data_IF_488088418368
#
_entry.id   IF_488088418368
#
_cell.length_a   1.000
_cell.length_b   1.000
_cell.length_c   1.000
_cell.angle_alpha   90.00
_cell.angle_beta   90.00
_cell.angle_gamma   90.00
#
_symmetry.space_group_name_H-M   'P 1'
#
loop_
_entity.id
_entity.type
_entity.pdbx_description
1 polymer ?
#
# COMPACT_ATOMS: atom_id res chain seq x y z
N UNK A 1 -3.97 -14.73 -1.75
CA UNK A 1 -4.15 -13.97 -2.86
C UNK A 1 -2.86 -13.28 -2.66
N UNK A 2 -1.64 -12.82 -3.40
CA UNK A 2 -0.36 -12.01 -3.68
C UNK A 2 -0.73 -10.40 -3.38
N UNK A 3 0.26 -9.59 -3.52
CA UNK A 3 0.12 -7.84 -4.22
C UNK A 3 -0.62 -7.85 -5.51
N UNK A 4 -0.18 -8.68 -6.30
CA UNK A 4 -0.76 -8.27 -7.73
C UNK A 4 -2.01 -9.10 -8.00
N UNK A 5 -2.28 -10.07 -7.39
CA UNK A 5 -3.59 -10.43 -7.52
C UNK A 5 -4.98 -8.86 -7.00
N UNK A 6 -4.68 -8.87 -5.98
CA UNK A 6 -5.44 -7.75 -4.59
C UNK A 6 -5.11 -6.31 -5.48
N UNK A 7 -3.89 -5.57 -6.03
CA UNK A 7 -3.80 -4.74 -7.00
C UNK A 7 -5.28 -5.12 -8.48
N UNK A 8 -4.98 -6.42 -9.21
CA UNK A 8 -5.81 -6.47 -10.20
C UNK A 8 -7.06 -6.33 -9.92
N UNK A 9 -7.79 -7.02 -8.65
CA UNK A 9 -9.14 -6.55 -8.01
C UNK A 9 -9.36 -5.41 -8.25
N UNK A 10 -8.76 -4.64 -7.18
CA UNK A 10 -8.57 -2.95 -6.75
C UNK A 10 -8.75 -2.32 -8.61
N UNK A 11 -8.30 -2.70 -9.22
CA UNK A 11 -8.44 -1.97 -10.50
C UNK A 11 -9.76 -2.19 -11.09
N UNK A 12 -10.08 -3.93 -11.14
CA UNK A 12 -11.50 -4.34 -11.60
C UNK A 12 -12.56 -3.53 -10.98
N UNK A 13 -12.29 -3.14 -9.79
CA UNK A 13 -13.58 -2.53 -8.74
C UNK A 13 -13.60 -1.01 -9.25
N UNK A 14 -12.73 -0.30 -10.13
CA UNK A 14 -12.46 1.01 -10.12
C UNK A 14 -13.49 1.49 -11.23
N UNK A 15 -14.45 -0.12 -12.08
CA UNK A 15 -15.16 0.35 -13.17
C UNK A 15 -16.40 0.25 -12.17
N UNK A 16 -16.50 0.17 -11.05
CA UNK A 16 -17.93 0.66 -10.09
C UNK A 16 -17.98 1.78 -9.62
N UNK A 17 -17.31 2.68 -9.77
CA UNK A 17 -16.85 3.72 -9.41
C UNK A 17 -17.48 4.88 -10.33
N UNK A 18 -17.94 6.18 -10.48
CA UNK A 18 -18.06 7.75 -11.05
C UNK A 18 -16.84 8.53 -10.71
N UNK A 19 -17.13 9.36 -11.44
CA UNK A 19 -15.86 10.41 -11.41
C UNK A 19 -16.07 10.84 -10.02
N UNK A 20 -17.70 11.28 -9.78
CA UNK A 20 -18.42 11.68 -8.53
C UNK A 20 -18.05 11.48 -7.33
N UNK A 21 -18.59 9.99 -7.15
CA UNK A 21 -18.01 8.84 -6.30
C UNK A 21 -16.50 8.78 -6.02
N UNK A 22 -15.69 9.23 -6.63
CA UNK A 22 -14.34 8.69 -6.46
C UNK A 22 -13.99 10.13 -5.56
N UNK A 23 -14.68 11.30 -5.50
CA UNK A 23 -13.98 12.46 -5.00
C UNK A 23 -15.27 12.72 -3.59
N UNK A 24 -15.69 12.05 -3.75
CA UNK A 24 -16.82 12.01 -2.19
C UNK A 24 -16.70 11.56 -0.94
N UNK A 25 -16.19 12.49 -0.40
CA UNK A 25 -16.04 12.70 1.26
C UNK A 25 -17.44 12.52 1.54
N UNK A 26 -17.51 11.49 2.84
CA UNK A 26 -18.86 11.37 3.99
C UNK A 26 -18.64 12.08 4.76
N UNK A 27 -17.41 13.10 5.29
CA UNK A 27 -16.94 13.77 5.89
C UNK A 27 -15.30 14.55 5.91
N UNK A 28 -15.16 15.65 6.59
CA UNK A 28 -13.64 15.97 6.25
C UNK A 28 -12.64 15.55 6.32
N UNK A 29 -12.61 15.11 7.61
CA UNK A 29 -11.56 13.54 7.91
C UNK A 29 -11.95 12.33 7.61
N UNK A 30 -12.90 11.95 6.84
CA UNK A 30 -12.35 11.23 6.42
C UNK A 30 -12.42 10.30 4.89
N UNK A 31 -11.63 9.84 4.13
CA UNK A 31 -10.93 9.66 3.27
C UNK A 31 -11.76 9.43 2.07
N UNK A 32 -11.78 9.72 0.70
CA UNK A 32 -12.75 9.43 -0.50
C UNK A 32 -11.94 7.88 -1.00
N UNK A 33 -12.92 7.45 -1.97
CA UNK A 33 -11.95 6.33 -1.96
C UNK A 33 -11.64 6.74 -3.04
N UNK A 34 -11.32 7.77 -3.98
CA UNK A 34 -10.09 7.97 -4.90
C UNK A 34 -8.89 8.30 -4.15
N UNK A 35 -9.34 8.99 -2.86
CA UNK A 35 -7.95 8.47 -1.98
C UNK A 35 -7.16 7.72 -1.50
N UNK A 36 -7.89 6.63 -1.84
CA UNK A 36 -7.53 5.32 -0.88
C UNK A 36 -7.07 4.77 -1.76
N UNK A 37 -7.33 4.94 -2.93
CA UNK A 37 -6.57 4.21 -4.11
C UNK A 37 -5.14 4.71 -4.69
N UNK A 38 -5.14 6.27 -4.13
CA UNK A 38 -4.07 7.15 -4.09
C UNK A 38 -3.27 6.69 -3.42
N UNK A 39 -3.65 6.60 -2.19
CA UNK A 39 -2.64 5.86 -0.89
C UNK A 39 -1.98 4.79 -1.36
N UNK A 40 -2.73 3.50 -1.21
CA UNK A 40 -2.34 2.44 -1.81
C UNK A 40 -1.62 2.77 -3.04
N UNK A 41 -1.47 2.98 -3.97
CA UNK A 41 -0.28 2.73 -4.82
C UNK A 41 0.86 3.79 -4.83
N UNK A 42 0.71 4.89 -3.78
CA UNK A 42 1.84 5.62 -3.65
C UNK A 42 2.92 4.97 -2.31
N UNK A 43 2.18 4.57 -1.72
CA UNK A 43 2.91 3.12 -0.36
C UNK A 43 3.45 2.38 -1.23
N UNK A 44 2.74 1.21 -1.96
CA UNK A 44 3.20 0.52 -2.91
C UNK A 44 4.52 0.61 -3.50
N UNK A 45 4.62 2.07 -4.69
CA UNK A 45 5.61 2.17 -5.37
C UNK A 45 6.72 2.72 -3.82
N UNK A 46 6.81 3.28 -3.03
CA UNK A 46 7.81 3.93 -1.93
C UNK A 46 8.36 2.54 -0.97
N UNK A 47 7.70 1.43 -1.02
CA UNK A 47 8.04 0.11 -0.62
C UNK A 47 9.18 -0.92 -1.62
N UNK A 48 8.70 -0.33 -2.69
CA UNK A 48 9.42 -1.27 -4.39
C UNK A 48 10.95 -0.05 -4.18
N UNK A 49 10.71 1.26 -3.78
CA UNK A 49 11.51 1.81 -3.96
C UNK A 49 13.18 1.18 -1.91
N UNK A 50 12.20 1.17 -1.45
CA UNK A 50 13.39 0.88 -0.62
C UNK A 50 13.80 -0.96 -0.52
N UNK A 51 12.41 -1.36 -1.35
CA UNK A 51 13.00 -2.60 -1.98
C UNK A 51 14.25 -2.72 -2.64
N UNK A 52 14.00 -2.13 -3.54
CA UNK A 52 15.79 -1.58 -4.97
C UNK A 52 17.06 -1.23 -3.77
N UNK A 53 16.61 -0.61 -2.75
CA UNK A 53 17.51 -0.14 -2.14
C UNK A 53 18.46 -1.52 -1.22
N UNK A 54 17.83 -2.01 -0.78
CA UNK A 54 17.91 -3.30 -0.26
C UNK A 54 18.86 -4.13 -1.15
N UNK A 55 18.62 -4.20 -2.92
CA UNK A 55 19.27 -4.80 -3.53
C UNK A 55 20.44 -4.34 -4.17
N UNK A 56 20.84 -3.08 -4.14
CA UNK A 56 21.40 -2.25 -4.86
C UNK A 56 22.88 -1.89 -3.82
N UNK A 57 22.65 -2.02 -2.37
CA UNK A 57 23.21 -1.96 -0.56
C UNK A 57 23.83 -2.94 -0.88
N UNK A 58 25.36 -2.54 -0.68
CA UNK A 58 26.38 -3.82 0.06
C UNK A 58 26.63 -3.61 1.52
N UNK A 59 26.28 -2.83 2.37
CA UNK A 59 26.30 -2.54 3.41
C UNK A 59 25.50 -3.57 3.91
N UNK A 60 26.33 -4.40 4.98
CA UNK A 60 25.31 -5.39 6.04
C UNK A 60 24.84 -4.55 7.22
N UNK A 61 23.20 -4.66 7.53
CA UNK A 61 22.90 -4.16 8.41
C UNK A 61 22.26 -5.50 9.61
N UNK A 62 23.20 -5.42 11.03
CA UNK A 62 22.92 -6.25 11.85
C UNK A 62 21.81 -6.01 12.60
N UNK A 63 21.46 -4.40 12.57
CA UNK A 63 19.83 -4.72 13.31
C UNK A 63 18.60 -4.81 12.64
N UNK A 64 17.31 -5.20 12.98
CA UNK A 64 16.19 -5.51 12.57
C UNK A 64 15.22 -5.10 12.51
N UNK A 65 14.04 -5.73 12.49
CA UNK A 65 12.74 -5.33 12.81
C UNK A 65 12.62 -4.56 14.08
N UNK A 66 11.92 -3.84 14.75
CA UNK A 66 10.95 -3.54 15.95
C UNK A 66 10.06 -4.30 16.18
N UNK A 67 10.12 -4.12 17.37
CA UNK A 67 9.14 -5.22 18.25
C UNK A 67 7.57 -5.08 17.51
N UNK A 68 7.14 -4.33 17.26
CA UNK A 68 6.00 -3.59 16.40
C UNK A 68 6.03 -4.48 14.83
N UNK A 69 7.09 -4.19 14.42
CA UNK A 69 6.93 -4.83 13.05
C UNK A 69 7.48 -6.24 12.66
N UNK A 70 8.33 -7.29 14.12
CA UNK A 70 8.08 -8.41 14.75
C UNK A 70 6.77 -8.82 14.84
N UNK A 71 5.59 -8.68 15.26
CA UNK A 71 4.44 -8.58 15.46
C UNK A 71 3.82 -8.50 14.34
N UNK A 72 3.88 -7.29 13.47
CA UNK A 72 2.76 -7.68 12.19
C UNK A 72 3.51 -8.74 11.36
N UNK A 73 4.42 -8.91 10.92
CA UNK A 73 5.13 -10.03 10.38
C UNK A 73 4.98 -11.28 10.83
N UNK A 74 4.85 -11.67 12.23
CA UNK A 74 4.45 -12.93 12.41
C UNK A 74 3.12 -13.06 12.48
N UNK A 75 1.99 -11.74 12.76
CA UNK A 75 0.59 -12.24 12.40
C UNK A 75 0.30 -11.90 10.98
N UNK A 76 0.94 -11.77 9.97
CA UNK A 76 0.72 -11.73 8.75
C UNK A 76 0.08 -10.84 8.22
N UNK A 77 0.07 -9.26 9.39
CA UNK A 77 -1.16 -8.37 8.84
C UNK A 77 -0.85 -6.96 9.48
N UNK A 78 -1.52 -6.14 8.97
CA UNK A 78 -2.11 -4.89 10.16
C UNK A 78 -3.18 -5.46 10.73
N UNK A 79 -3.40 -5.30 12.20
CA UNK A 79 -4.67 -5.35 12.83
C UNK A 79 -5.75 -4.54 12.27
N UNK A 80 -7.14 -5.44 12.78
CA UNK A 80 -8.55 -4.55 12.10
C UNK A 80 -8.90 -3.64 12.95
N UNK A 81 -8.07 -2.59 13.44
CA UNK A 81 -8.17 -1.46 14.13
C UNK A 81 -7.73 -0.48 13.56
N UNK A 82 -7.78 1.04 13.03
CA UNK A 82 -7.87 2.55 12.88
C UNK A 82 -6.25 2.55 13.04
N UNK A 83 -5.43 2.65 12.53
CA UNK A 83 -4.10 3.41 12.66
C UNK A 83 -4.22 4.67 12.51
N UNK A 84 -4.04 5.33 13.03
CA UNK A 84 -3.68 7.05 13.08
C UNK A 84 -2.08 7.14 12.89
N UNK A 85 -1.31 7.72 11.81
CA UNK A 85 -0.06 8.15 11.96
C UNK A 85 -0.16 9.46 13.04
N UNK A 86 1.03 9.62 13.24
CA UNK A 86 1.37 11.15 13.68
C UNK A 86 0.96 12.39 12.67
N UNK A 87 1.01 13.67 12.63
CA UNK A 87 -0.37 14.77 12.30
C UNK A 87 0.80 14.69 10.79
N UNK A 88 2.36 14.64 11.02
CA UNK A 88 3.41 15.24 9.90
C UNK A 88 3.08 14.06 8.81
N UNK A 89 2.79 12.82 8.91
CA UNK A 89 3.24 11.74 8.33
C UNK A 89 1.73 11.50 7.95
N UNK A 90 0.79 12.18 7.99
CA UNK A 90 -0.70 12.22 7.72
C UNK A 90 -1.02 13.16 7.02
N UNK A 91 -0.26 13.55 5.52
CA UNK A 91 -0.87 14.35 4.40
C UNK A 91 -1.78 13.66 4.30
N UNK A 92 -3.03 14.38 3.73
CA UNK A 92 -4.48 13.70 3.08
C UNK A 92 -3.60 13.40 1.23
N UNK A 93 -4.03 11.98 1.16
CA UNK A 93 -3.49 11.15 -0.40
C UNK A 93 -4.66 12.61 -1.21
N UNK A 94 -3.67 12.08 -2.80
CA UNK A 94 -4.66 12.97 -3.62
C UNK A 94 -6.30 12.37 -3.91
N UNK A 95 -6.82 13.17 -3.97
CA UNK A 95 -7.83 13.43 -4.67
C UNK A 95 -8.73 13.72 -6.11
N UNK A 96 -7.13 13.97 -7.10
CA UNK A 96 -7.47 14.89 -7.94
C UNK A 96 -7.57 13.80 -9.52
N UNK A 97 -7.13 12.46 -9.43
CA UNK A 97 -7.24 11.87 -10.80
C UNK A 97 -8.56 11.20 -11.01
N UNK A 98 -8.47 10.76 -12.14
CA UNK A 98 -9.67 9.99 -13.03
C UNK A 98 -9.34 8.54 -12.47
N UNK A 99 -10.72 8.54 -12.54
CA UNK A 99 -10.71 6.34 -12.82
C UNK A 99 -9.64 5.68 -13.90
N UNK A 100 -9.57 6.65 -15.07
CA UNK A 100 -8.31 6.11 -16.29
C UNK A 100 -7.25 6.30 -15.53
N UNK A 101 -6.85 7.30 -14.51
CA UNK A 101 -5.42 7.96 -14.40
C UNK A 101 -5.28 6.17 -13.03
N UNK A 102 -5.96 6.48 -12.42
CA UNK A 102 -6.20 5.26 -11.09
C UNK A 102 -5.67 3.85 -11.69
N UNK A 103 -6.48 3.80 -12.73
CA UNK A 103 -6.01 2.02 -13.73
C UNK A 103 -5.03 2.38 -14.20
N UNK A 104 -4.53 3.23 -14.95
CA UNK A 104 -3.32 3.02 -15.48
C UNK A 104 -1.96 3.51 -14.09
N UNK A 105 -2.56 4.05 -13.40
CA UNK A 105 -1.25 3.93 -11.81
C UNK A 105 -0.61 2.94 -11.96
N UNK A 106 -2.30 1.85 -11.35
CA UNK A 106 -2.15 0.09 -11.08
C UNK A 106 -1.87 -0.52 -12.09
N UNK A 107 -1.84 -0.42 -13.62
CA UNK A 107 -0.67 -1.41 -14.23
C UNK A 107 0.29 -1.03 -14.23
N UNK A 108 0.96 0.26 -14.26
CA UNK A 108 2.21 0.03 -14.33
C UNK A 108 2.97 0.28 -12.54
N UNK A 109 2.33 -0.13 -11.61
CA UNK A 109 2.64 -0.80 -10.26
C UNK A 109 2.53 -2.05 -10.31
N UNK A 110 1.73 -2.42 -11.22
CA UNK A 110 1.10 -3.86 -11.21
C UNK A 110 2.73 -4.59 -12.09
N UNK A 111 3.13 -4.10 -13.31
CA UNK A 111 4.38 -4.39 -14.21
C UNK A 111 5.67 -4.19 -13.31
N UNK A 112 5.86 -3.01 -11.93
CA UNK A 112 6.92 -2.62 -11.47
C UNK A 112 6.98 -4.25 -10.48
N UNK A 113 5.54 -4.37 -10.18
CA UNK A 113 5.71 -5.70 -9.38
C UNK A 113 6.16 -7.29 -9.95
N UNK A 114 5.52 -7.43 -11.22
CA UNK A 114 6.12 -8.43 -11.89
C UNK A 114 7.51 -8.81 -12.02
N UNK A 115 8.45 -7.31 -12.36
CA UNK A 115 9.51 -7.10 -12.53
C UNK A 115 10.60 -7.73 -11.29
N UNK A 116 10.34 -6.92 -10.53
CA UNK A 116 10.61 -6.97 -9.10
C UNK A 116 10.46 -8.36 -8.34
N UNK A 117 9.51 -9.06 -8.37
CA UNK A 117 9.49 -10.60 -7.85
C UNK A 117 10.58 -11.44 -8.07
N UNK A 118 11.07 -11.46 -9.11
CA UNK A 118 12.33 -12.61 -9.66
C UNK A 118 13.54 -12.25 -8.88
N UNK A 119 13.41 -10.98 -8.03
CA UNK A 119 14.97 -10.36 -7.41
C UNK A 119 14.96 -10.34 -6.52
N UNK A 120 13.40 -11.30 -5.40
CA UNK A 120 13.55 -11.19 -4.27
C UNK A 120 14.05 -12.32 -3.77
N UNK A 121 14.34 -13.29 -4.51
CA UNK A 121 14.88 -14.50 -4.03
C UNK A 121 16.35 -14.67 -3.41
N UNK A 122 16.84 -13.87 -4.62
CA UNK A 122 18.37 -13.90 -4.96
C UNK A 122 19.47 -12.39 -3.63
N UNK A 123 18.03 -11.39 -3.13
CA UNK A 123 18.58 -10.66 -2.52
C UNK A 123 19.67 -11.09 -1.25
N UNK A 124 20.35 -10.47 -0.90
CA UNK A 124 21.01 -10.57 0.64
C UNK A 124 20.24 -10.46 1.53
N UNK A 125 19.64 -10.95 2.34
CA UNK A 125 18.82 -10.67 3.62
C UNK A 125 19.45 -9.70 4.91
N UNK A 126 20.64 -9.54 4.69
CA UNK A 126 21.51 -8.85 5.52
C UNK A 126 21.65 -7.37 4.95
N UNK A 127 21.44 -7.37 3.49
CA UNK A 127 21.16 -5.95 3.15
C UNK A 127 19.86 -5.38 3.58
N UNK A 128 19.55 -4.62 4.49
CA UNK A 128 18.46 -3.64 4.64
C UNK A 128 17.78 -2.37 4.61
N UNK A 129 16.64 -2.08 4.36
CA UNK A 129 16.57 -0.38 4.55
C UNK A 129 15.33 -0.06 5.88
N UNK A 130 15.75 1.14 6.10
CA UNK A 130 15.06 1.29 7.71
C UNK A 130 13.75 2.14 7.26
N UNK A 131 12.58 1.44 7.49
CA UNK A 131 11.14 1.47 7.74
C UNK A 131 10.50 2.67 9.04
N UNK A 132 10.10 3.52 9.30
CA UNK A 132 9.87 4.19 10.32
C UNK A 132 9.36 3.74 11.50
N UNK A 133 8.10 2.92 11.12
CA UNK A 133 7.63 1.67 12.06
C UNK A 133 8.17 0.62 12.33
N UNK A 134 8.64 0.33 11.60
CA UNK A 134 9.01 -1.76 11.23
C UNK A 134 10.08 -1.64 11.61
N UNK A 135 11.07 -1.04 11.40
CA UNK A 135 12.72 -1.34 11.51
C UNK A 135 12.90 -1.47 10.22
N UNK A 136 14.39 -2.52 10.59
CA UNK A 136 15.24 -3.02 8.77
C UNK A 136 14.72 -3.86 8.68
N UNK A 137 14.18 -4.04 7.34
CA UNK A 137 13.64 -4.73 6.49
C UNK A 137 14.35 -4.50 5.63
N UNK A 138 14.23 -6.17 5.27
CA UNK A 138 15.38 -7.01 4.24
C UNK A 138 14.17 -6.41 2.61
N UNK A 139 14.88 -7.21 1.54
CA UNK A 139 13.88 -7.19 0.35
C UNK A 139 12.92 -8.06 0.20
N UNK A 140 12.79 -9.12 1.04
CA UNK A 140 11.65 -9.56 0.85
C UNK A 140 9.92 -9.31 1.70
N UNK A 141 10.88 -8.71 2.82
CA UNK A 141 9.87 -7.84 3.38
C UNK A 141 9.73 -6.75 3.28
N UNK A 142 10.06 -5.81 2.55
CA UNK A 142 9.55 -5.15 1.84
C UNK A 142 8.25 -5.53 1.01
N UNK A 143 8.99 -6.42 -0.32
CA UNK A 143 7.81 -6.75 -1.11
C UNK A 143 6.71 -7.26 -0.56
N UNK A 144 6.51 -8.61 0.80
CA UNK A 144 5.93 -8.88 1.20
C UNK A 144 4.66 -7.69 2.00
N UNK A 145 5.38 -6.97 2.73
CA UNK A 145 4.81 -5.30 3.37
C UNK A 145 3.96 -4.72 2.22
N UNK A 146 4.05 -4.66 1.00
CA UNK A 146 3.00 -4.22 0.06
C UNK A 146 1.69 -5.14 -0.03
N UNK A 147 1.67 -6.27 0.12
CA UNK A 147 0.46 -7.34 -0.06
C UNK A 147 -0.33 -7.10 1.25
N UNK A 148 0.61 -7.21 2.29
CA UNK A 148 0.18 -6.99 3.93
C UNK A 148 -0.53 -5.16 4.13
N UNK A 149 -0.27 -4.17 3.36
CA UNK A 149 -0.61 -2.91 3.08
C UNK A 149 -1.59 -2.74 2.84
N UNK A 150 -1.98 -3.45 1.28
CA UNK A 150 -2.71 -3.67 0.29
C UNK A 150 -4.39 -4.25 1.38
N UNK A 151 -4.02 -5.40 1.38
CA UNK A 151 -4.52 -6.34 2.22
C UNK A 151 -5.57 -5.58 3.02
N UNK A 152 -4.74 -4.55 3.92
CA UNK A 152 -5.37 -3.94 5.21
C UNK A 152 -6.32 -3.46 4.31
N UNK A 153 -6.38 -2.75 3.19
CA UNK A 153 -6.83 -1.45 2.66
C UNK A 153 -8.50 -2.10 2.22
N UNK A 154 -8.49 -3.14 1.89
CA UNK A 154 -9.98 -3.86 1.67
C UNK A 154 -11.07 -3.45 2.70
N UNK A 155 -10.43 -3.74 4.17
CA UNK A 155 -11.96 -3.17 5.28
C UNK A 155 -11.85 -1.64 4.97
N UNK A 156 -11.47 -0.77 4.37
CA UNK A 156 -11.07 0.73 4.23
C UNK A 156 -12.44 0.80 3.16
N UNK A 157 -11.88 0.10 2.23
CA UNK A 157 -12.63 0.51 0.80
C UNK A 157 -14.69 -0.16 1.27
N UNK A 158 -14.53 -1.36 1.41
CA UNK A 158 -15.94 -1.84 2.29
C UNK A 158 -16.49 -0.52 2.71
N UNK A 159 -16.18 -0.23 4.00
CA UNK A 159 -16.14 1.13 4.80
C UNK A 159 -16.58 2.21 4.04
N UNK A 160 -15.83 2.51 2.42
CA UNK A 160 -16.18 3.65 2.18
C UNK A 160 -17.13 3.37 0.88
N UNK A 161 -17.31 2.02 0.60
CA UNK A 161 -18.07 1.69 -0.53
C UNK A 161 -19.73 2.02 0.36
N UNK A 162 -19.75 2.03 1.76
CA UNK A 162 -20.92 2.10 2.26
C UNK A 162 -21.22 3.24 2.06
N UNK A 163 -20.70 4.03 2.40
CA UNK A 163 -21.05 5.37 1.76
C UNK A 163 -21.00 5.94 1.02
N UNK A 164 -20.42 5.43 -0.04
CA UNK A 164 -21.50 5.59 -1.63
C UNK A 164 -22.54 5.04 -1.78
N UNK A 165 -22.87 3.99 -1.13
CA UNK A 165 -24.51 3.76 -1.10
C UNK A 165 -25.16 4.64 -0.72
N UNK A 166 -25.48 5.36 0.03
CA UNK A 166 -26.19 6.58 0.57
C UNK A 166 -26.17 7.39 -0.24
N UNK A 167 -24.82 7.83 -1.08
CA UNK A 167 -24.73 9.02 -1.69
C UNK A 167 -25.60 8.47 -2.73
N UNK A 168 -26.50 9.28 -3.89
CA UNK A 168 -26.88 9.48 -4.96
C UNK A 168 -25.87 10.81 -5.86
N UNK A 169 -25.71 9.91 -6.48
CA UNK A 169 -25.54 10.92 -8.32
C UNK A 169 -26.65 11.53 -8.96
#
# INVERSE_FOLDING_TARGET
>A
MTAIELLSRFKQDLDQYSSNQLRYKEKTDVWSIGQMYDHIIIVAHEYLDEMEACLTNAEHQPLGKTEFGELLFSDGGFPPIKIKLPDEMNAPPDNTDSREALKRRLDDLITRLEKCEPMIHAADPNCKALHGGFGWLNAQEWYKLIEMHTRHHLRQQAELERYLRAFHD
#
